data_IF_585916031189
#
_entry.id   IF_585916031189
#
_cell.length_a   1.000
_cell.length_b   1.000
_cell.length_c   1.000
_cell.angle_alpha   90.00
_cell.angle_beta   90.00
_cell.angle_gamma   90.00
#
_symmetry.space_group_name_H-M   'P 1'
#
loop_
_entity.id
_entity.type
_entity.pdbx_description
1 polymer ?
#
# COMPACT_ATOMS: atom_id res chain seq x y z
N UNK A 1 0.75 3.14 6.84
CA UNK A 1 -0.19 4.26 6.74
C UNK A 1 -0.57 5.32 7.91
N UNK A 2 0.35 6.24 7.10
CA UNK A 2 0.72 7.44 8.01
C UNK A 2 -0.42 8.24 9.15
N UNK A 3 -1.44 8.09 8.64
CA UNK A 3 -2.86 8.94 9.55
C UNK A 3 -3.32 8.21 10.40
N UNK A 4 -3.78 6.60 9.90
CA UNK A 4 -4.05 5.60 10.48
C UNK A 4 -3.35 5.06 11.87
N UNK A 5 -1.59 5.35 11.73
CA UNK A 5 -1.26 5.33 12.92
C UNK A 5 -0.68 5.94 13.66
N UNK A 6 -1.09 7.46 13.62
CA UNK A 6 -1.18 8.70 14.24
C UNK A 6 -2.30 8.61 14.66
N UNK A 7 -3.44 8.39 14.56
CA UNK A 7 -5.16 8.25 15.05
C UNK A 7 -4.79 7.15 16.11
N UNK A 8 -4.43 6.13 15.67
CA UNK A 8 -4.32 5.14 16.79
C UNK A 8 -2.94 5.96 17.80
N UNK A 9 -2.31 5.93 18.02
CA UNK A 9 -1.45 6.46 18.92
C UNK A 9 -2.02 7.42 19.53
N UNK A 10 -2.91 8.64 18.97
CA UNK A 10 -3.67 9.57 19.53
C UNK A 10 -4.53 8.76 20.90
N UNK A 11 -5.65 7.88 19.99
CA UNK A 11 -6.37 6.95 20.44
C UNK A 11 -6.57 6.69 22.06
N UNK A 12 -5.63 5.45 21.35
CA UNK A 12 -4.90 4.34 22.58
C UNK A 12 -3.48 5.31 23.90
N UNK A 13 -3.92 6.28 23.66
CA UNK A 13 -2.24 7.22 24.37
C UNK A 13 -1.86 6.09 24.64
N UNK A 14 -0.79 5.53 23.78
CA UNK A 14 -0.16 3.96 23.95
C UNK A 14 0.82 3.66 23.04
N UNK A 15 1.77 3.00 23.00
CA UNK A 15 2.73 3.03 22.22
C UNK A 15 2.29 1.99 21.15
N UNK A 16 2.31 2.67 19.41
CA UNK A 16 1.86 1.50 18.34
C UNK A 16 3.20 1.71 17.38
N UNK A 17 3.55 0.61 17.76
CA UNK A 17 4.49 -0.19 16.90
C UNK A 17 4.37 -0.62 15.58
N UNK A 18 4.88 -0.15 14.40
CA UNK A 18 4.69 -0.99 13.06
C UNK A 18 5.88 -1.80 12.70
N UNK A 19 5.64 -3.36 12.41
CA UNK A 19 6.41 -4.53 12.27
C UNK A 19 6.22 -4.89 10.75
N UNK A 20 7.43 -5.45 9.99
CA UNK A 20 6.92 -5.98 8.62
C UNK A 20 7.65 -7.20 8.91
N UNK A 21 7.37 -8.18 7.84
CA UNK A 21 7.58 -9.20 7.81
C UNK A 21 7.28 -10.08 7.08
N UNK A 22 6.95 -11.57 7.00
CA UNK A 22 6.29 -12.64 6.56
C UNK A 22 6.66 -13.98 7.14
N UNK A 23 5.30 -14.82 6.88
CA UNK A 23 5.75 -16.15 7.48
C UNK A 23 6.77 -16.55 7.16
N UNK A 24 7.55 -17.09 5.87
CA UNK A 24 8.64 -17.47 5.76
C UNK A 24 10.11 -16.57 6.06
N UNK A 25 9.96 -15.45 6.76
CA UNK A 25 10.96 -15.23 7.43
C UNK A 25 10.73 -15.29 8.99
N UNK A 26 9.98 -15.71 9.45
CA UNK A 26 9.45 -16.07 11.06
C UNK A 26 9.07 -15.37 11.67
N UNK A 27 8.11 -14.62 10.85
CA UNK A 27 7.42 -13.03 11.44
C UNK A 27 7.99 -11.88 10.94
N UNK A 28 8.56 -11.10 11.89
CA UNK A 28 9.26 -9.64 12.06
C UNK A 28 10.90 -9.57 11.43
N UNK A 29 10.79 -8.75 10.05
CA UNK A 29 12.33 -8.29 9.87
C UNK A 29 12.83 -7.40 10.05
N UNK A 30 11.58 -6.51 10.04
CA UNK A 30 12.06 -5.01 10.63
C UNK A 30 10.45 -4.53 11.83
N UNK A 31 10.95 -3.63 12.72
CA UNK A 31 10.33 -2.84 13.62
C UNK A 31 10.58 -1.60 14.01
N UNK A 32 9.80 -0.56 13.99
CA UNK A 32 9.60 0.78 14.74
C UNK A 32 10.28 0.85 15.81
N UNK A 33 11.35 1.96 16.13
CA UNK A 33 11.91 1.91 17.73
C UNK A 33 11.05 2.55 18.75
N UNK A 34 10.47 2.39 19.85
CA UNK A 34 10.01 2.84 21.11
C UNK A 34 10.36 3.74 20.65
N UNK A 35 9.72 4.93 20.72
CA UNK A 35 9.88 6.42 20.97
C UNK A 35 10.21 7.20 19.43
N UNK A 36 10.26 6.20 18.45
CA UNK A 36 9.78 6.58 16.93
C UNK A 36 8.70 6.87 16.43
N UNK A 37 8.71 8.41 16.25
CA UNK A 37 7.39 9.21 16.09
C UNK A 37 7.13 9.63 14.74
N UNK A 38 8.34 9.21 13.43
CA UNK A 38 7.81 9.16 12.46
C UNK A 38 7.08 8.14 12.18
N UNK A 39 6.01 8.25 11.02
CA UNK A 39 5.56 7.50 9.94
C UNK A 39 5.35 6.98 8.98
N UNK A 40 5.60 5.96 8.49
CA UNK A 40 5.97 5.25 7.54
C UNK A 40 7.03 4.41 7.33
N UNK A 41 8.05 4.48 8.22
CA UNK A 41 9.12 3.87 8.25
C UNK A 41 8.60 2.49 9.52
N UNK A 42 9.01 1.67 8.39
CA UNK A 42 8.98 0.16 9.29
C UNK A 42 10.34 0.02 10.34
N UNK A 43 11.21 1.16 10.80
CA UNK A 43 12.28 1.24 11.46
C UNK A 43 13.40 0.25 11.16
N UNK A 44 14.47 -0.26 12.36
CA UNK A 44 15.29 -0.85 12.26
C UNK A 44 15.13 -2.67 12.29
N UNK A 45 16.30 -3.13 11.20
CA UNK A 45 16.40 -4.61 10.97
C UNK A 45 16.49 -5.24 12.65
N UNK A 46 15.81 -6.19 12.18
CA UNK A 46 15.51 -7.20 13.45
C UNK A 46 16.96 -8.14 13.55
N UNK A 47 17.12 -8.05 14.62
CA UNK A 47 18.45 -9.11 15.54
C UNK A 47 18.08 -10.42 14.19
N UNK A 48 19.39 -11.14 13.73
CA UNK A 48 19.83 -12.52 13.24
C UNK A 48 19.55 -12.29 11.90
N UNK A 49 18.73 -11.52 11.27
CA UNK A 49 18.69 -11.02 9.84
C UNK A 49 19.67 -10.08 9.24
N UNK A 50 19.33 -10.24 7.53
CA UNK A 50 20.27 -8.85 6.74
C UNK A 50 19.48 -8.55 6.09
N UNK A 51 19.04 -7.35 5.80
CA UNK A 51 18.10 -6.92 4.44
C UNK A 51 18.88 -6.02 3.61
N UNK A 52 18.34 -6.40 1.98
CA UNK A 52 18.98 -5.56 1.20
C UNK A 52 17.69 -5.34 -0.09
N UNK A 53 17.96 -4.62 -0.67
CA UNK A 53 17.19 -4.00 -1.79
C UNK A 53 17.61 -4.90 -3.15
N UNK A 54 17.12 -5.69 -3.79
CA UNK A 54 17.31 -5.78 -4.70
C UNK A 54 17.02 -5.11 -6.18
N UNK A 55 17.30 -5.23 -7.17
CA UNK A 55 17.14 -4.79 -8.60
C UNK A 55 15.50 -5.32 -9.39
N UNK A 56 14.71 -5.02 -9.49
CA UNK A 56 13.40 -5.15 -10.54
C UNK A 56 13.24 -4.57 -11.52
N UNK A 57 14.00 -5.15 -13.05
CA UNK A 57 14.30 -4.75 -13.84
C UNK A 57 12.64 -5.04 -14.68
N UNK A 58 12.15 -5.62 -14.47
CA UNK A 58 10.82 -5.51 -14.78
C UNK A 58 10.03 -4.78 -14.43
N UNK A 59 9.67 -3.89 -13.63
CA UNK A 59 9.32 -2.97 -13.22
C UNK A 59 10.65 -1.52 -13.56
N UNK A 60 11.29 -1.68 -14.08
CA UNK A 60 12.35 -1.06 -14.19
C UNK A 60 13.44 -0.30 -13.63
N UNK A 61 12.96 -0.80 -12.05
CA UNK A 61 13.52 -0.17 -10.84
C UNK A 61 15.09 -0.58 -10.94
N UNK A 62 16.17 0.09 -10.57
CA UNK A 62 17.15 -0.19 -10.22
C UNK A 62 17.98 0.96 -9.18
N UNK A 63 18.33 -0.18 -7.89
CA UNK A 63 18.57 0.21 -6.76
C UNK A 63 19.43 1.83 -6.25
N UNK A 64 20.58 1.32 -7.32
CA UNK A 64 21.55 2.48 -6.88
C UNK A 64 21.02 3.74 -7.61
N UNK A 65 19.85 4.04 -8.79
CA UNK A 65 19.16 5.07 -9.57
C UNK A 65 17.92 5.68 -8.80
N UNK A 66 16.87 4.53 -8.20
CA UNK A 66 15.76 4.90 -7.70
C UNK A 66 16.10 4.88 -5.88
N UNK A 67 16.48 4.43 -5.45
CA UNK A 67 16.85 3.90 -4.18
C UNK A 67 15.79 3.25 -4.07
N UNK A 68 15.27 2.36 -5.08
CA UNK A 68 14.04 1.62 -4.66
C UNK A 68 14.52 0.18 -5.26
N UNK A 69 13.54 -1.08 -4.37
CA UNK A 69 14.17 -2.49 -4.90
C UNK A 69 13.36 -3.69 -4.48
N UNK A 70 13.31 -4.71 -4.40
CA UNK A 70 12.77 -5.48 -3.92
C UNK A 70 13.72 -6.20 -2.30
N UNK A 71 12.71 -6.12 -1.25
CA UNK A 71 13.28 -6.35 -0.21
C UNK A 71 13.86 -7.61 -0.21
N UNK A 72 14.89 -8.27 0.03
CA UNK A 72 15.29 -9.30 0.27
C UNK A 72 15.91 -9.68 1.36
N UNK A 73 15.55 -10.71 1.92
CA UNK A 73 16.17 -11.04 3.40
C UNK A 73 16.81 -12.40 3.86
N UNK A 74 18.52 -12.13 4.35
CA UNK A 74 18.68 -13.47 4.87
C UNK A 74 19.16 -13.81 6.15
N UNK A 75 19.23 -15.02 6.72
CA UNK A 75 19.28 -15.23 8.04
C UNK A 75 18.78 -16.67 8.46
N UNK A 76 19.31 -16.86 9.67
CA UNK A 76 19.14 -18.15 10.08
C UNK A 76 17.60 -18.65 10.18
N UNK A 77 16.69 -17.86 10.33
CA UNK A 77 15.54 -17.83 10.71
C UNK A 77 14.41 -17.59 9.73
N UNK A 78 15.12 -17.71 8.34
CA UNK A 78 13.99 -17.73 7.19
C UNK A 78 13.73 -19.07 7.03
N UNK A 79 12.75 -19.43 6.48
CA UNK A 79 12.45 -20.80 6.21
C UNK A 79 13.42 -21.71 4.75
N UNK A 80 13.50 -22.80 5.28
CA UNK A 80 14.19 -23.75 4.32
C UNK A 80 13.67 -24.31 2.91
N UNK A 81 12.23 -23.41 2.22
CA UNK A 81 11.99 -23.64 1.79
C UNK A 81 10.59 -23.72 1.37
N UNK A 82 9.68 -24.47 0.31
CA UNK A 82 8.32 -24.64 0.58
C UNK A 82 8.23 -26.42 0.44
N UNK A 83 7.56 -26.97 1.18
CA UNK A 83 7.24 -28.24 1.50
C UNK A 83 7.20 -28.66 0.06
N UNK A 84 7.76 -30.34 -0.18
CA UNK A 84 7.74 -31.02 -1.24
C UNK A 84 7.58 -29.94 -2.43
N UNK A 85 7.99 -28.66 -3.22
CA UNK A 85 7.77 -27.71 -3.76
C UNK A 85 9.23 -27.43 -3.83
N UNK A 86 10.41 -28.26 -4.83
CA UNK A 86 11.58 -27.30 -5.15
C UNK A 86 11.68 -25.83 -6.08
N UNK A 87 10.97 -26.31 -6.77
CA UNK A 87 10.28 -25.01 -7.82
C UNK A 87 10.48 -23.38 -7.27
N UNK A 88 9.24 -23.59 -6.31
CA UNK A 88 8.56 -22.39 -5.90
C UNK A 88 9.82 -22.03 -4.37
N UNK A 89 10.51 -23.26 -4.05
CA UNK A 89 11.78 -22.80 -3.03
C UNK A 89 12.83 -22.15 -4.02
N UNK A 90 13.01 -22.31 -5.05
CA UNK A 90 14.08 -22.10 -5.71
C UNK A 90 13.77 -20.33 -6.10
N UNK A 91 12.60 -20.03 -6.53
CA UNK A 91 12.14 -18.73 -6.82
C UNK A 91 11.97 -18.00 -5.66
N UNK A 92 11.78 -18.83 -4.37
CA UNK A 92 12.10 -17.63 -3.38
C UNK A 92 13.16 -17.54 -2.99
N UNK A 93 14.09 -18.72 -3.08
CA UNK A 93 16.00 -18.61 -1.83
C UNK A 93 16.60 -18.39 -3.23
N UNK A 94 17.23 -17.26 -3.98
CA UNK A 94 18.25 -16.93 -4.39
C UNK A 94 19.54 -18.13 -4.16
N UNK A 95 20.49 -18.46 -5.23
CA UNK A 95 21.82 -19.30 -4.86
C UNK A 95 23.14 -18.84 -3.98
N UNK A 96 22.69 -17.84 -3.41
CA UNK A 96 22.99 -16.83 -2.30
C UNK A 96 22.52 -16.68 -1.02
N UNK A 97 21.26 -17.59 -0.87
CA UNK A 97 20.61 -17.72 -0.24
C UNK A 97 19.82 -16.73 0.37
N UNK A 98 19.36 -15.73 -0.30
CA UNK A 98 18.16 -14.54 0.13
C UNK A 98 17.12 -14.87 -0.63
N UNK A 99 16.41 -14.31 0.56
CA UNK A 99 14.80 -14.77 0.36
C UNK A 99 14.36 -13.53 -0.14
N UNK A 100 13.59 -13.99 -1.12
CA UNK A 100 12.88 -12.83 -2.02
C UNK A 100 11.78 -12.43 -1.85
N UNK A 101 11.22 -10.87 -0.79
CA UNK A 101 9.63 -11.01 -0.84
C UNK A 101 8.58 -10.58 -1.52
N UNK A 102 9.36 -10.32 -2.61
CA UNK A 102 7.88 -9.90 -3.34
C UNK A 102 8.07 -8.59 -3.20
N UNK A 103 8.30 -7.53 -2.35
CA UNK A 103 7.90 -6.51 -1.70
C UNK A 103 9.06 -5.26 -1.86
N UNK A 104 8.25 -3.89 -1.98
CA UNK A 104 9.84 -3.41 -2.78
C UNK A 104 9.49 -2.41 -1.33
N UNK A 105 11.03 -1.87 -1.26
CA UNK A 105 11.16 -1.04 -0.34
C UNK A 105 11.92 -0.19 -0.71
N UNK A 106 12.01 1.01 0.08
CA UNK A 106 13.17 1.98 -0.02
C UNK A 106 13.69 2.52 1.69
N UNK A 107 15.32 2.47 1.27
CA UNK A 107 15.91 2.98 2.74
C UNK A 107 15.25 4.63 2.54
N UNK A 108 15.18 5.52 3.80
CA UNK A 108 15.20 6.30 4.06
C UNK A 108 16.53 6.83 4.17
N UNK A 109 16.73 8.09 4.14
CA UNK A 109 18.40 9.16 4.74
C UNK A 109 18.63 8.38 6.10
N UNK A 110 18.01 8.31 6.76
CA UNK A 110 17.91 7.71 8.44
C UNK A 110 18.19 6.07 8.61
N UNK A 111 18.44 5.61 7.49
CA UNK A 111 18.65 3.96 7.59
C UNK A 111 17.56 3.31 7.72
N UNK A 112 15.98 3.57 7.90
CA UNK A 112 15.19 3.07 8.58
C UNK A 112 14.60 2.37 6.83
N UNK A 113 14.19 1.22 6.74
CA UNK A 113 13.44 0.82 5.93
C UNK A 113 12.18 1.17 5.70
N UNK A 114 11.87 1.65 4.44
CA UNK A 114 10.29 1.65 4.34
C UNK A 114 9.55 0.94 3.31
N UNK A 115 8.08 0.44 3.55
CA UNK A 115 7.44 -0.17 2.40
C UNK A 115 6.90 0.67 1.45
N UNK A 116 6.92 0.43 0.22
CA UNK A 116 6.49 0.95 -0.90
C UNK A 116 5.04 0.26 -1.51
N UNK A 117 4.97 -0.78 -1.97
CA UNK A 117 4.03 -1.71 -2.43
C UNK A 117 4.49 -3.07 -2.19
N UNK A 118 3.85 -3.81 -3.01
CA UNK A 118 3.87 -5.81 -3.40
C UNK A 118 4.35 -5.25 -4.99
N UNK A 119 5.38 -6.15 -5.42
CA UNK A 119 5.94 -6.00 -7.20
C UNK A 119 5.00 -6.69 -8.06
N UNK A 120 4.18 -7.30 -7.74
CA UNK A 120 3.17 -8.27 -8.06
C UNK A 120 1.90 -7.26 -8.16
N UNK A 121 1.48 -6.28 -7.40
CA UNK A 121 0.37 -5.15 -7.24
C UNK A 121 0.86 -4.36 -7.98
N UNK A 122 2.31 -3.76 -8.57
CA UNK A 122 2.46 -2.32 -9.18
C UNK A 122 1.84 -3.02 -10.54
N UNK A 123 1.57 -1.99 -11.20
CA UNK A 123 0.78 -2.63 -12.37
C UNK A 123 1.43 -1.07 -13.08
N UNK A 124 1.82 -1.59 -14.30
CA UNK A 124 1.92 -0.48 -15.67
C UNK A 124 0.58 0.04 -16.32
N UNK A 125 0.57 1.61 -16.52
CA UNK A 125 -0.25 1.86 -17.38
C UNK A 125 0.37 1.82 -19.21
N UNK A 126 -0.16 1.74 -19.53
CA UNK A 126 -0.15 2.55 -21.38
C UNK A 126 1.19 3.29 -21.87
N UNK A 127 1.29 4.51 -20.95
CA UNK A 127 2.03 5.31 -21.09
C UNK A 127 3.79 4.75 -20.78
N UNK A 128 3.28 3.89 -19.83
CA UNK A 128 4.72 3.48 -19.25
C UNK A 128 4.91 3.66 -17.64
N UNK A 129 4.09 4.29 -17.30
CA UNK A 129 4.53 4.62 -15.73
C UNK A 129 3.72 3.63 -15.14
N UNK A 130 4.54 3.52 -13.74
CA UNK A 130 4.25 2.51 -12.78
C UNK A 130 3.52 3.01 -11.82
N UNK A 131 2.23 2.30 -11.27
CA UNK A 131 1.16 2.68 -10.50
C UNK A 131 1.04 1.58 -9.42
N UNK A 132 1.32 2.12 -7.79
CA UNK A 132 1.62 1.36 -6.62
C UNK A 132 -0.20 1.31 -5.95
N UNK A 133 -1.35 0.34 -6.16
CA UNK A 133 -2.32 0.82 -5.66
C UNK A 133 -2.60 0.23 -4.48
N UNK A 134 -1.85 -0.16 -3.63
CA UNK A 134 -1.79 -0.09 -2.23
C UNK A 134 -1.47 1.53 -1.67
N UNK A 135 -0.69 1.70 -1.91
CA UNK A 135 -0.45 3.42 -1.65
C UNK A 135 -1.54 4.11 -2.10
N UNK A 136 -2.45 3.95 -3.28
CA UNK A 136 -3.32 4.94 -3.18
C UNK A 136 -4.92 4.53 -2.91
N UNK A 137 -4.76 3.20 -2.58
CA UNK A 137 -5.77 2.74 -1.74
C UNK A 137 -5.75 3.44 0.03
N UNK A 138 -4.56 2.82 0.69
CA UNK A 138 -3.99 3.66 1.60
C UNK A 138 -4.92 5.30 2.27
N UNK A 139 -4.25 5.92 1.04
CA UNK A 139 -3.92 7.21 0.91
C UNK A 139 -6.29 7.65 0.56
N UNK A 140 -6.93 6.94 0.20
CA UNK A 140 -8.42 7.20 -0.12
C UNK A 140 -9.08 6.97 0.92
N UNK A 141 -9.02 5.36 1.05
CA UNK A 141 -9.12 5.12 3.06
C UNK A 141 -9.34 5.98 4.43
N UNK A 142 -8.81 7.05 3.68
CA UNK A 142 -8.45 7.97 5.21
C UNK A 142 -10.17 9.25 4.80
N UNK A 143 -10.91 8.86 3.85
CA UNK A 143 -11.54 9.54 3.58
C UNK A 143 -13.01 8.60 4.39
N UNK A 144 -13.30 9.53 5.14
CA UNK A 144 -14.74 8.96 6.45
C UNK A 144 -15.71 8.51 5.15
N UNK A 145 -15.99 9.51 3.41
CA UNK A 145 -17.17 8.37 2.53
C UNK A 145 -16.84 6.95 2.43
N UNK A 146 -15.74 6.88 2.40
CA UNK A 146 -15.24 5.45 1.88
C UNK A 146 -15.35 4.35 2.90
N UNK A 147 -15.87 3.48 2.97
CA UNK A 147 -15.47 1.81 3.73
C UNK A 147 -14.25 0.80 3.36
N UNK A 148 -14.26 0.89 1.97
CA UNK A 148 -13.39 0.07 1.26
C UNK A 148 -12.89 1.03 0.07
N UNK A 149 -12.18 0.74 -0.51
CA UNK A 149 -11.60 0.83 -1.80
C UNK A 149 -10.57 -0.52 -2.20
N UNK A 150 -10.59 -0.87 -3.59
CA UNK A 150 -9.86 -1.50 -4.42
C UNK A 150 -9.71 -0.66 -5.91
N UNK A 151 -8.35 -0.36 -5.96
CA UNK A 151 -7.79 -0.32 -7.23
C UNK A 151 -6.91 -1.01 -8.13
N UNK A 152 -7.35 -1.21 -9.36
CA UNK A 152 -6.53 -1.93 -10.43
C UNK A 152 -5.98 -1.08 -11.77
N UNK A 153 -5.55 -1.27 -12.82
CA UNK A 153 -5.64 -0.77 -13.87
C UNK A 153 -5.60 -2.06 -15.16
N UNK A 154 -6.29 -1.14 -16.35
CA UNK A 154 -5.96 -2.21 -17.22
C UNK A 154 -4.59 -2.04 -17.81
N UNK A 155 -3.58 -2.14 -18.51
CA UNK A 155 -1.93 -2.43 -18.67
C UNK A 155 -2.61 -1.42 -20.44
N UNK A 156 -3.74 -1.54 -20.71
CA UNK A 156 -3.83 -0.78 -22.14
C UNK A 156 -4.86 0.64 -21.65
N UNK A 157 -4.95 0.75 -20.63
CA UNK A 157 -5.57 2.00 -20.02
C UNK A 157 -4.48 3.24 -19.68
N UNK A 158 -4.61 4.07 -19.90
CA UNK A 158 -4.06 5.54 -19.21
C UNK A 158 -4.01 6.03 -18.14
N UNK A 159 -5.19 5.29 -17.40
CA UNK A 159 -5.44 5.80 -16.13
C UNK A 159 -5.91 4.90 -15.20
N UNK A 160 -5.95 4.73 -13.82
CA UNK A 160 -6.37 3.35 -13.36
C UNK A 160 -8.16 3.85 -13.18
N UNK A 161 -8.59 2.73 -12.06
CA UNK A 161 -10.14 2.73 -12.00
C UNK A 161 -9.82 1.94 -10.31
N UNK A 162 -11.18 2.59 -9.76
CA UNK A 162 -11.20 2.42 -8.43
C UNK A 162 -12.60 1.57 -8.05
N UNK A 163 -12.91 0.59 -7.14
CA UNK A 163 -13.85 -0.04 -6.59
C UNK A 163 -14.16 0.38 -5.81
N UNK A 164 -15.23 1.29 -4.77
CA UNK A 164 -15.27 1.93 -4.03
C UNK A 164 -16.95 1.25 -3.04
N UNK A 165 -16.44 0.65 -2.27
CA UNK A 165 -17.68 0.44 -1.02
C UNK A 165 -18.19 2.01 -0.63
N UNK A 166 -19.27 2.62 -0.64
CA UNK A 166 -19.74 3.53 0.33
C UNK A 166 -19.88 3.54 1.75
N UNK A 167 -19.48 4.24 2.46
CA UNK A 167 -19.98 4.61 4.02
C UNK A 167 -21.33 5.17 4.00
N UNK A 168 -22.43 4.03 3.82
CA UNK A 168 -23.63 4.51 3.51
C UNK A 168 -23.84 5.80 4.67
N UNK A 169 -23.41 5.40 5.63
CA UNK A 169 -24.05 6.68 7.22
C UNK A 169 -23.33 7.61 6.61
N UNK A 170 -22.25 7.96 6.41
CA UNK A 170 -21.71 9.12 6.08
C UNK A 170 -22.30 9.49 4.88
N UNK A 171 -22.88 9.40 3.70
CA UNK A 171 -22.86 9.60 2.28
C UNK A 171 -24.12 9.87 2.90
N UNK A 172 -25.44 9.36 3.06
CA UNK A 172 -26.40 9.67 3.43
C UNK A 172 -26.82 10.85 3.90
N UNK A 173 -25.76 11.28 5.21
CA UNK A 173 -25.36 12.65 5.86
C UNK A 173 -24.90 13.54 4.90
N UNK A 174 -24.22 13.47 4.35
CA UNK A 174 -23.41 14.28 3.14
C UNK A 174 -24.79 14.58 2.50
N UNK A 175 -25.43 13.73 2.03
CA UNK A 175 -26.57 13.61 0.67
C UNK A 175 -27.98 14.75 1.46
N UNK A 176 -27.94 14.01 2.44
CA UNK A 176 -29.02 15.25 3.86
C UNK A 176 -28.71 16.86 3.78
N UNK A 177 -27.59 17.57 3.34
CA UNK A 177 -27.30 18.74 3.19
C UNK A 177 -27.78 18.96 1.93
N UNK A 178 -27.44 18.53 0.68
CA UNK A 178 -27.29 18.91 -0.44
C UNK A 178 -28.51 18.14 -1.63
N UNK A 179 -28.90 16.65 -1.54
CA UNK A 179 -30.39 16.26 -2.06
C UNK A 179 -30.69 15.50 -1.12
N UNK A 180 -32.19 15.75 -0.63
CA UNK A 180 -32.67 15.00 -0.03
C UNK A 180 -33.63 14.17 -0.42
N UNK A 181 -33.67 13.77 -2.03
CA UNK A 181 -34.49 12.94 -2.84
C UNK A 181 -33.77 11.90 -2.01
N UNK A 182 -32.17 11.77 -2.72
CA UNK A 182 -31.79 10.70 -2.56
C UNK A 182 -31.34 10.40 -1.41
N UNK A 183 -31.48 10.76 -0.09
CA UNK A 183 -31.68 9.98 0.96
C UNK A 183 -32.56 8.85 1.52
N UNK A 184 -33.48 8.91 0.58
CA UNK A 184 -34.13 7.94 1.20
C UNK A 184 -34.26 6.72 0.16
N UNK A 185 -33.88 6.16 -1.18
CA UNK A 185 -33.04 5.35 -2.24
C UNK A 185 -31.96 4.29 -1.45
N UNK A 186 -32.25 2.95 -1.83
CA UNK A 186 -31.79 1.91 -1.53
C UNK A 186 -30.11 2.53 -1.42
N UNK A 187 -29.43 1.49 -0.69
CA UNK A 187 -28.33 1.43 -1.18
C UNK A 187 -27.58 0.96 -1.96
N UNK A 188 -28.51 0.06 -3.11
CA UNK A 188 -28.40 -0.28 -4.26
C UNK A 188 -28.62 0.87 -5.17
N UNK A 189 -29.29 1.45 -5.32
CA UNK A 189 -29.81 2.44 -5.60
C UNK A 189 -28.65 4.19 -5.91
N UNK A 190 -28.59 4.37 -4.79
CA UNK A 190 -27.42 5.20 -4.63
C UNK A 190 -26.11 4.96 -5.75
N UNK A 191 -26.00 3.59 -5.60
CA UNK A 191 -24.64 3.15 -6.07
C UNK A 191 -24.88 2.69 -7.40
N UNK A 192 -25.92 3.22 -7.99
CA UNK A 192 -25.91 3.47 -9.68
C UNK A 192 -26.12 4.69 -10.42
N UNK A 193 -26.51 5.78 -9.04
CA UNK A 193 -26.91 7.29 -9.20
C UNK A 193 -25.54 7.94 -9.85
N UNK A 194 -25.98 8.35 -11.17
CA UNK A 194 -25.01 9.66 -11.63
C UNK A 194 -24.04 10.94 -10.82
N UNK A 195 -25.26 11.18 -9.90
CA UNK A 195 -24.83 12.17 -9.29
C UNK A 195 -23.76 12.14 -8.00
N UNK A 196 -23.90 10.71 -7.56
CA UNK A 196 -22.74 9.72 -5.97
C UNK A 196 -21.54 9.69 -7.29
N UNK A 197 -21.67 9.01 -8.11
CA UNK A 197 -20.18 8.73 -8.85
C UNK A 197 -19.79 9.79 -9.28
N UNK A 198 -20.75 11.11 -9.12
CA UNK A 198 -19.98 12.46 -9.25
C UNK A 198 -19.06 12.73 -8.38
N UNK A 199 -19.86 12.78 -6.95
CA UNK A 199 -18.91 13.00 -5.97
C UNK A 199 -18.46 12.29 -5.72
N UNK A 200 -18.05 10.85 -5.71
CA UNK A 200 -16.86 10.04 -4.96
C UNK A 200 -15.93 10.86 -5.89
N UNK A 201 -16.11 10.85 -7.56
CA UNK A 201 -15.02 11.54 -7.89
C UNK A 201 -13.96 12.67 -7.62
N UNK A 202 -14.98 13.63 -7.53
CA UNK A 202 -14.42 14.64 -7.15
C UNK A 202 -14.05 14.97 -6.00
N UNK A 203 -14.55 13.99 -4.86
CA UNK A 203 -14.11 13.81 -3.45
C UNK A 203 -11.99 13.11 -3.65
N UNK A 204 -12.04 12.09 -4.72
CA UNK A 204 -10.88 11.72 -4.43
C UNK A 204 -9.87 12.71 -5.63
N UNK A 205 -10.21 13.50 -6.40
CA UNK A 205 -9.68 14.20 -7.12
C UNK A 205 -9.05 15.56 -5.81
N UNK A 206 -10.31 15.71 -5.61
CA UNK A 206 -9.84 16.73 -4.03
C UNK A 206 -8.35 16.04 -3.44
N UNK A 207 -8.79 14.79 -3.18
CA UNK A 207 -7.87 14.05 -2.24
C UNK A 207 -6.13 14.06 -3.09
N UNK A 208 -6.75 13.88 -3.96
CA UNK A 208 -5.39 13.71 -5.56
C UNK A 208 -4.89 15.12 -5.24
N UNK A 209 -5.43 15.90 -5.42
CA UNK A 209 -4.47 17.38 -5.47
C UNK A 209 -4.35 17.98 -4.33
N UNK A 210 -4.74 18.11 -2.84
CA UNK A 210 -4.04 18.12 -2.05
C UNK A 210 -2.41 17.35 -1.36
N UNK A 211 -2.65 16.11 -1.66
CA UNK A 211 -1.61 15.09 -2.18
C UNK A 211 -0.55 14.76 -3.15
N UNK A 212 -0.52 16.21 -4.08
CA UNK A 212 -0.05 16.37 -5.27
C UNK A 212 0.10 15.27 -6.11
N UNK A 213 -0.37 14.01 -5.95
CA UNK A 213 -0.45 13.03 -6.56
C UNK A 213 -0.13 13.45 -8.50
N UNK A 214 0.23 12.59 -8.54
CA UNK A 214 0.68 12.72 -10.54
C UNK A 214 -0.30 12.61 -11.44
N UNK A 215 -0.95 13.02 -12.76
CA UNK A 215 -1.95 13.07 -13.24
C UNK A 215 -2.08 11.90 -13.53
N UNK A 216 -1.73 10.71 -14.04
CA UNK A 216 -1.65 9.56 -13.71
C UNK A 216 -1.75 8.32 -12.64
N UNK A 217 -1.94 8.88 -11.43
CA UNK A 217 -2.23 8.72 -10.34
C UNK A 217 -3.21 8.88 -9.73
N UNK A 218 -4.70 9.58 -10.51
CA UNK A 218 -5.41 10.47 -10.49
C UNK A 218 -6.73 9.80 -10.77
#
# INVERSE_FOLDING_TARGET
>A
MPEITQFMRAVFNGLVVEGFGCTETMGVVTVSLVGEFRVGALGAVAYGVEVKLADVLDLGLVVKRDNRGEICVKGKRCTKGYYKDPQSTALLIDSDGWLHTGDIGEWTPEGSLMLVDRVKSIFKLAQGEYVAPEKLEALYQSCGLINQIFIDANPKSIYPVAIIVPNFNELRESLSKTDHELVNLSDHDLCQHESVHRKYLNVLDQIANERFLKGFEK
#
